data_IF_761767579609
#
_entry.id   IF_761767579609
#
_cell.length_a   1.000
_cell.length_b   1.000
_cell.length_c   1.000
_cell.angle_alpha   90.00
_cell.angle_beta   90.00
_cell.angle_gamma   90.00
#
_symmetry.space_group_name_H-M   'P 1'
#
loop_
_entity.id
_entity.type
_entity.pdbx_description
1 polymer ?
#
# COMPACT_ATOMS: atom_id res chain seq x y z
N UNK A 1 -2.46 25.61 -1.92
CA UNK A 1 -1.95 24.56 -1.99
C UNK A 1 -2.77 23.42 -1.55
N UNK A 2 -2.71 22.00 -2.63
CA UNK A 2 -3.81 20.99 -2.08
C UNK A 2 -2.88 19.99 -1.28
N UNK A 3 -3.64 19.17 -0.54
CA UNK A 3 -2.74 18.24 0.30
C UNK A 3 -2.24 16.98 -0.37
N UNK A 4 -1.27 16.01 -0.20
CA UNK A 4 -1.49 15.18 -0.44
C UNK A 4 -1.87 14.34 0.76
N UNK A 5 -3.19 13.46 0.44
CA UNK A 5 -3.88 12.86 1.32
C UNK A 5 -3.05 11.14 1.66
N UNK A 6 -3.15 10.79 3.00
CA UNK A 6 -3.14 9.61 3.46
C UNK A 6 -4.06 9.05 4.62
N UNK A 7 -4.86 7.45 4.12
CA UNK A 7 -5.69 7.10 4.22
C UNK A 7 -4.66 5.36 5.47
N UNK A 8 -5.17 5.31 7.17
CA UNK A 8 -4.67 4.50 7.15
C UNK A 8 -3.27 4.33 8.03
N UNK A 9 -3.35 5.04 9.22
CA UNK A 9 -1.97 4.91 10.36
C UNK A 9 -1.46 3.65 10.32
N UNK A 10 -1.94 2.51 10.07
CA UNK A 10 -1.47 1.20 10.67
C UNK A 10 0.08 0.82 10.59
N UNK A 11 0.77 0.01 10.86
CA UNK A 11 2.30 -0.44 10.75
C UNK A 11 3.16 -0.15 9.67
N UNK A 12 2.42 -0.32 8.24
CA UNK A 12 2.69 0.06 6.92
C UNK A 12 2.33 1.51 6.50
N UNK A 13 1.23 1.86 7.09
CA UNK A 13 0.98 3.61 6.46
C UNK A 13 1.57 4.83 7.22
N UNK A 14 1.77 4.24 8.51
CA UNK A 14 2.19 5.41 9.41
C UNK A 14 3.64 5.45 9.09
N UNK A 15 4.74 5.27 8.41
CA UNK A 15 5.84 5.40 8.29
C UNK A 15 5.79 6.12 6.81
N UNK A 16 4.87 5.57 5.61
CA UNK A 16 4.60 5.81 4.56
C UNK A 16 3.88 7.46 4.87
N UNK A 17 2.94 7.54 5.42
CA UNK A 17 2.69 9.10 5.32
C UNK A 17 3.42 9.74 6.18
N UNK A 18 4.51 9.36 6.86
CA UNK A 18 5.69 10.11 7.58
C UNK A 18 6.34 10.31 6.20
N UNK A 19 6.69 9.25 5.78
CA UNK A 19 8.14 9.84 4.67
C UNK A 19 7.45 11.16 3.60
N UNK A 20 5.82 10.81 3.13
CA UNK A 20 5.37 11.59 2.17
C UNK A 20 5.32 13.34 2.47
N UNK A 21 5.04 13.06 4.19
CA UNK A 21 5.23 14.52 4.96
C UNK A 21 6.69 15.20 5.01
N UNK A 22 7.60 14.73 4.84
CA UNK A 22 8.93 15.15 4.96
C UNK A 22 9.03 16.14 3.36
N UNK A 23 8.29 15.66 2.43
CA UNK A 23 8.07 16.47 1.05
C UNK A 23 7.46 17.02 0.72
N UNK A 24 6.16 16.67 0.93
CA UNK A 24 4.93 17.44 0.48
C UNK A 24 4.22 17.66 1.94
N UNK A 25 3.11 18.70 1.91
CA UNK A 25 1.69 18.73 2.40
C UNK A 25 0.83 18.03 2.95
N UNK A 26 1.01 17.58 3.79
CA UNK A 26 0.05 15.90 3.89
C UNK A 26 -1.37 15.83 4.52
N UNK A 27 -2.11 15.56 4.47
CA UNK A 27 -3.22 15.25 5.48
C UNK A 27 -3.23 13.73 5.48
N UNK A 28 -3.81 13.27 6.91
CA UNK A 28 -4.09 11.94 7.32
C UNK A 28 -5.50 11.78 8.13
N UNK A 29 -5.84 10.89 7.47
CA UNK A 29 -7.13 10.18 7.97
C UNK A 29 -6.70 8.52 8.64
N UNK A 30 -7.12 8.81 9.67
CA UNK A 30 -7.26 7.12 10.47
C UNK A 30 -8.85 6.73 11.29
N UNK A 31 -9.65 5.47 11.00
CA UNK A 31 -10.55 5.09 11.31
C UNK A 31 -10.36 5.87 13.26
N UNK A 32 -9.38 5.24 13.62
CA UNK A 32 -9.00 5.37 15.00
C UNK A 32 -8.13 6.68 15.56
N UNK A 33 -8.96 7.69 16.02
CA UNK A 33 -8.29 8.82 16.01
C UNK A 33 -7.35 9.23 16.68
N UNK A 34 -6.77 8.25 18.20
CA UNK A 34 -5.41 8.34 18.69
C UNK A 34 -3.93 8.21 17.85
N UNK A 35 -4.36 7.39 16.45
CA UNK A 35 -3.66 7.06 15.31
C UNK A 35 -2.78 8.18 14.97
N UNK A 36 -3.99 9.14 14.49
CA UNK A 36 -3.60 10.64 13.91
C UNK A 36 -2.61 11.23 14.80
N UNK A 37 -3.26 11.24 15.92
CA UNK A 37 -3.06 12.13 17.33
C UNK A 37 -1.27 11.56 17.59
N UNK A 38 -0.86 10.66 17.76
CA UNK A 38 0.45 9.91 17.89
C UNK A 38 1.57 10.29 16.15
N UNK A 39 0.81 10.19 15.32
CA UNK A 39 1.42 10.13 13.81
C UNK A 39 1.84 12.23 14.18
N UNK A 40 1.29 12.60 14.60
CA UNK A 40 1.26 14.38 14.77
C UNK A 40 2.20 14.74 15.71
N UNK A 41 2.57 13.70 16.73
CA UNK A 41 3.60 13.87 17.12
C UNK A 41 4.92 13.92 16.81
N UNK A 42 5.26 13.10 16.06
CA UNK A 42 6.25 12.60 15.31
C UNK A 42 6.48 13.23 13.74
N UNK A 43 5.25 13.74 13.39
CA UNK A 43 5.10 13.90 11.57
C UNK A 43 4.30 15.34 11.52
N UNK A 44 4.82 16.28 10.59
CA UNK A 44 4.28 17.61 10.67
C UNK A 44 3.20 16.93 9.23
N UNK A 45 2.16 17.30 9.68
CA UNK A 45 0.80 17.58 8.45
C UNK A 45 -0.66 18.10 9.20
N UNK A 46 -1.82 17.48 8.12
CA UNK A 46 -3.52 18.28 9.06
C UNK A 46 -3.95 16.28 9.12
N UNK A 47 -4.85 16.55 10.02
CA UNK A 47 -6.14 15.59 10.38
C UNK A 47 -7.08 15.96 9.60
N UNK A 48 -8.25 15.02 9.23
CA UNK A 48 -9.81 15.27 8.72
C UNK A 48 -10.37 14.24 9.70
N UNK A 49 -11.70 14.62 9.47
CA UNK A 49 -12.73 13.60 10.37
C UNK A 49 -13.40 12.48 9.48
N UNK A 50 -13.29 12.25 8.37
CA UNK A 50 -13.80 11.49 7.27
C UNK A 50 -12.80 11.47 6.01
N UNK A 51 -12.86 10.48 5.25
CA UNK A 51 -12.56 10.33 4.08
C UNK A 51 -12.80 11.64 2.86
N UNK A 52 -14.57 12.02 2.96
CA UNK A 52 -14.89 13.07 2.19
C UNK A 52 -13.68 13.90 2.04
N UNK A 53 -13.47 14.47 3.52
CA UNK A 53 -12.62 15.88 3.43
C UNK A 53 -11.14 15.61 3.14
N UNK A 54 -10.84 14.67 3.03
CA UNK A 54 -9.68 14.44 2.16
C UNK A 54 -10.02 14.44 0.69
N UNK A 55 -11.22 14.02 0.02
CA UNK A 55 -11.35 13.63 -1.27
C UNK A 55 -11.53 15.31 -1.79
N UNK A 56 -11.75 16.08 -0.92
CA UNK A 56 -11.97 17.69 -1.09
C UNK A 56 -10.61 18.21 -1.22
N UNK A 57 -10.07 18.10 -0.32
CA UNK A 57 -8.57 18.83 -0.07
C UNK A 57 -7.56 18.05 -0.62
N UNK A 58 -7.59 16.89 -1.08
CA UNK A 58 -6.00 16.69 -2.20
C UNK A 58 -6.62 15.90 -3.01
N UNK A 59 -5.38 16.21 -4.48
CA UNK A 59 -6.02 15.86 -5.45
C UNK A 59 -5.05 14.23 -5.71
N UNK A 60 -4.13 14.06 -4.77
CA UNK A 60 -3.81 12.46 -4.40
C UNK A 60 -3.99 11.93 -3.15
N UNK A 61 -4.94 10.74 -3.09
CA UNK A 61 -5.47 10.06 -1.66
C UNK A 61 -4.43 9.39 -1.83
N UNK A 62 -3.40 8.43 -1.06
CA UNK A 62 -3.13 7.19 -1.07
C UNK A 62 -3.75 6.83 0.29
N UNK A 63 -3.83 5.30 0.33
CA UNK A 63 -4.78 4.09 1.06
C UNK A 63 -3.71 3.16 1.44
N UNK A 64 -3.67 2.93 3.14
CA UNK A 64 -3.40 1.31 3.26
C UNK A 64 -4.18 1.03 4.24
N UNK A 65 -4.98 0.43 3.79
CA UNK A 65 -5.94 0.01 5.00
C UNK A 65 -6.39 -1.52 5.73
N UNK A 66 -7.36 -1.91 5.38
CA UNK A 66 -7.46 -3.22 6.12
C UNK A 66 -7.81 -4.41 4.93
N UNK A 67 -8.94 -4.39 4.71
CA UNK A 67 -9.31 -5.61 3.44
C UNK A 67 -10.35 -4.99 2.50
N UNK A 68 -10.87 -5.78 1.71
CA UNK A 68 -11.68 -5.11 0.32
C UNK A 68 -13.16 -4.41 0.97
N UNK A 69 -13.57 -4.56 1.95
CA UNK A 69 -14.97 -3.91 2.58
C UNK A 69 -14.16 -2.78 3.17
N UNK A 70 -13.55 -2.36 3.83
CA UNK A 70 -13.11 -0.78 4.60
C UNK A 70 -12.59 -0.47 3.20
N UNK A 71 -11.74 -0.76 2.40
CA UNK A 71 -11.93 0.11 0.92
C UNK A 71 -13.03 0.32 0.10
N UNK A 72 -13.83 -0.27 0.07
CA UNK A 72 -14.83 0.20 -0.58
C UNK A 72 -15.79 0.97 0.43
N UNK A 73 -15.86 0.65 1.44
CA UNK A 73 -16.37 1.93 2.73
C UNK A 73 -16.00 3.18 2.41
N UNK A 74 -14.33 3.12 2.09
CA UNK A 74 -13.24 4.68 2.12
C UNK A 74 -13.49 5.30 1.25
N UNK A 75 -13.36 4.52 -0.13
CA UNK A 75 -13.64 4.98 -1.70
C UNK A 75 -14.60 5.39 -1.74
N UNK A 76 -16.33 4.64 -1.88
CA UNK A 76 -17.32 4.41 -2.33
C UNK A 76 -18.02 4.74 -1.36
N UNK A 77 -17.98 5.21 -0.35
CA UNK A 77 -19.13 5.12 0.73
C UNK A 77 -19.88 6.33 0.76
N UNK A 78 -20.85 6.42 1.78
CA UNK A 78 -21.50 7.75 1.79
C UNK A 78 -20.68 8.93 1.95
N UNK A 79 -19.96 8.72 3.11
CA UNK A 79 -18.94 9.58 3.54
C UNK A 79 -17.40 9.43 2.53
N UNK A 80 -17.23 8.17 1.27
CA UNK A 80 -15.88 8.32 1.20
C UNK A 80 -15.44 9.51 0.35
N UNK A 81 -14.11 8.94 -0.03
CA UNK A 81 -13.56 9.81 -0.88
C UNK A 81 -14.21 10.40 -2.23
N UNK A 82 -14.99 9.69 -2.78
CA UNK A 82 -15.64 9.72 -4.59
C UNK A 82 -16.77 10.57 -4.16
N UNK A 83 -17.20 10.95 -2.94
CA UNK A 83 -18.47 11.90 -2.41
C UNK A 83 -17.92 13.09 -2.61
N UNK A 84 -16.47 13.59 -2.73
CA UNK A 84 -16.24 15.13 -2.77
C UNK A 84 -14.93 15.53 -3.03
N UNK A 85 -14.44 14.17 -3.93
CA UNK A 85 -12.89 14.64 -5.15
C UNK A 85 -13.15 14.74 -6.30
N UNK A 86 -12.38 16.03 -6.58
CA UNK A 86 -12.86 16.61 -7.94
C UNK A 86 -11.78 15.90 -9.07
N UNK A 87 -12.61 15.80 -10.44
CA UNK A 87 -12.08 15.45 -11.22
C UNK A 87 -10.91 15.64 -11.70
N UNK A 88 -9.95 14.76 -12.82
CA UNK A 88 -8.70 14.75 -11.95
C UNK A 88 -7.77 14.23 -10.95
N UNK A 89 -8.63 13.93 -9.88
CA UNK A 89 -8.11 13.46 -8.25
C UNK A 89 -7.44 12.05 -8.98
N UNK A 90 -6.41 11.41 -8.32
CA UNK A 90 -5.92 10.22 -8.12
C UNK A 90 -5.83 9.57 -6.36
N UNK A 91 -6.60 8.24 -6.99
CA UNK A 91 -6.48 7.45 -5.41
C UNK A 91 -5.33 6.24 -5.94
N UNK A 92 -4.83 6.15 -5.06
CA UNK A 92 -3.49 5.04 -4.94
C UNK A 92 -3.37 4.21 -3.69
N UNK A 93 -4.00 2.84 -4.05
CA UNK A 93 -4.22 1.86 -2.55
C UNK A 93 -3.18 1.11 -2.84
N UNK A 94 -2.51 0.92 -1.48
CA UNK A 94 -1.52 0.27 -1.61
C UNK A 94 -2.11 -1.26 -0.35
N UNK A 95 -3.23 -1.09 0.01
CA UNK A 95 -4.27 -2.27 0.64
C UNK A 95 -3.87 -3.64 -0.18
N UNK A 96 -3.24 -4.30 0.64
CA UNK A 96 -3.53 -5.93 -0.42
C UNK A 96 -5.06 -6.39 -0.68
N UNK A 97 -5.92 -6.31 -1.63
CA UNK A 97 -6.86 -6.56 -1.74
C UNK A 97 -7.55 -7.47 -2.94
N UNK A 98 -8.56 -7.95 -3.15
CA UNK A 98 -8.83 -8.67 -4.56
C UNK A 98 -8.82 -7.74 -6.09
N UNK A 99 -8.12 -8.52 -6.73
CA UNK A 99 -7.98 -7.91 -8.01
C UNK A 99 -9.82 -7.42 -8.48
N UNK A 100 -10.99 -8.23 -7.97
CA UNK A 100 -12.29 -7.71 -8.43
C UNK A 100 -12.44 -6.26 -7.74
N UNK A 101 -12.06 -6.49 -6.52
CA UNK A 101 -12.56 -5.08 -5.99
C UNK A 101 -11.76 -3.83 -6.87
N UNK A 102 -10.39 -4.34 -7.18
CA UNK A 102 -9.62 -2.91 -7.86
C UNK A 102 -10.33 -2.48 -9.32
N UNK A 103 -10.96 -3.47 -10.19
CA UNK A 103 -11.47 -2.92 -10.86
C UNK A 103 -12.59 -2.23 -10.55
N UNK A 104 -13.58 -2.87 -10.11
CA UNK A 104 -14.80 -2.31 -9.04
C UNK A 104 -14.58 -0.84 -8.91
N UNK A 105 -13.28 -0.44 -7.93
CA UNK A 105 -13.41 0.81 -7.49
C UNK A 105 -12.79 1.84 -8.66
N UNK A 106 -11.74 1.28 -9.57
CA UNK A 106 -11.62 1.63 -10.73
C UNK A 106 -12.75 2.42 -11.35
N UNK A 107 -13.79 1.44 -12.16
CA UNK A 107 -14.65 1.58 -12.68
C UNK A 107 -15.75 3.07 -11.88
N UNK A 108 -16.05 2.88 -10.75
CA UNK A 108 -16.49 4.08 -9.92
C UNK A 108 -16.08 5.11 -10.16
N UNK A 109 -14.47 5.28 -9.81
CA UNK A 109 -13.91 6.07 -9.99
C UNK A 109 -13.82 6.70 -11.17
N UNK A 110 -13.57 6.18 -12.51
CA UNK A 110 -13.97 6.55 -13.69
C UNK A 110 -15.16 7.36 -13.74
N UNK A 111 -16.41 7.09 -13.59
CA UNK A 111 -17.87 7.74 -13.49
C UNK A 111 -17.57 8.98 -13.12
N UNK A 112 -16.55 9.02 -11.71
CA UNK A 112 -16.55 10.45 -11.64
C UNK A 112 -15.32 11.53 -11.76
N UNK A 113 -14.64 10.97 -12.99
CA UNK A 113 -13.40 11.61 -13.27
C UNK A 113 -12.10 11.59 -12.44
N UNK A 114 -12.00 10.72 -11.95
CA UNK A 114 -10.71 10.14 -10.95
C UNK A 114 -10.70 8.86 -11.26
N UNK A 115 -8.84 9.32 -11.57
CA UNK A 115 -7.98 7.46 -11.38
C UNK A 115 -8.20 6.69 -9.95
N UNK A 116 -7.84 5.58 -10.33
CA UNK A 116 -8.11 4.50 -9.13
C UNK A 116 -6.59 3.70 -9.48
N UNK A 117 -5.52 3.60 -8.63
CA UNK A 117 -4.33 2.52 -9.06
C UNK A 117 -4.42 1.56 -8.10
N UNK A 118 -4.49 0.72 -8.37
CA UNK A 118 -3.95 -0.05 -7.34
C UNK A 118 -2.73 -0.72 -6.91
N UNK A 119 -1.89 -0.88 -5.46
CA UNK A 119 -0.73 -0.54 -5.41
C UNK A 119 -0.09 -1.12 -4.59
N UNK A 120 -0.33 -2.02 -4.28
CA UNK A 120 -0.24 -3.17 -3.11
C UNK A 120 1.55 -3.54 -2.95
N UNK A 121 2.39 -3.20 -1.93
CA UNK A 121 3.69 -3.24 -1.78
C UNK A 121 4.14 -4.51 -0.98
N UNK A 122 5.61 -4.49 -1.66
CA UNK A 122 6.64 -5.65 -0.92
C UNK A 122 7.66 -4.96 -0.03
N UNK A 123 8.14 -5.95 1.01
CA UNK A 123 9.15 -5.62 1.95
C UNK A 123 9.04 -4.78 3.59
N UNK A 124 7.72 -5.29 3.67
CA UNK A 124 7.16 -5.06 5.04
C UNK A 124 7.72 -4.20 6.16
N UNK A 125 7.45 -4.04 7.18
CA UNK A 125 7.64 -3.39 8.05
C UNK A 125 8.66 -2.68 7.78
N UNK A 126 9.89 -3.27 7.79
CA UNK A 126 11.84 -2.29 7.66
C UNK A 126 11.83 -2.12 6.25
N UNK A 127 10.88 -2.21 5.22
CA UNK A 127 10.53 -2.06 3.77
C UNK A 127 10.22 -0.44 4.24
N UNK A 128 9.21 -0.12 4.71
CA UNK A 128 7.85 0.91 4.88
C UNK A 128 8.88 2.05 5.41
N UNK A 129 9.16 1.48 6.97
CA UNK A 129 9.88 2.45 7.75
C UNK A 129 11.24 3.05 7.01
N UNK A 130 12.56 2.27 6.37
CA UNK A 130 13.36 2.85 5.30
C UNK A 130 13.01 3.23 4.52
N UNK A 131 11.45 3.60 4.16
CA UNK A 131 11.57 4.32 2.56
C UNK A 131 11.28 3.54 1.63
N UNK A 132 11.69 1.97 1.45
CA UNK A 132 12.27 1.35 0.28
C UNK A 132 11.43 0.05 -0.15
N UNK A 133 10.34 0.68 0.03
CA UNK A 133 9.30 -0.73 -0.28
C UNK A 133 9.42 -0.45 -2.34
N UNK A 134 8.84 -2.13 -2.67
CA UNK A 134 9.03 -2.02 -3.70
C UNK A 134 7.32 -2.21 -4.58
N UNK A 135 6.71 -1.17 -5.16
CA UNK A 135 5.27 -1.20 -5.42
C UNK A 135 4.96 -1.77 -6.72
N UNK A 136 3.75 -2.54 -6.73
CA UNK A 136 3.30 -3.11 -7.67
C UNK A 136 2.14 -2.68 -8.15
N UNK A 137 1.95 -1.75 -9.55
CA UNK A 137 0.80 -0.86 -9.47
C UNK A 137 0.10 -1.67 -10.90
N UNK A 138 -1.73 -1.15 -10.92
CA UNK A 138 -2.30 -1.65 -11.58
C UNK A 138 -3.09 -0.49 -12.36
N UNK A 139 -3.41 -0.15 -13.25
CA UNK A 139 -4.43 1.12 -14.06
C UNK A 139 -3.82 1.51 -15.16
N UNK A 140 -3.72 3.17 -14.92
CA UNK A 140 -3.63 3.82 -16.39
C UNK A 140 -2.40 4.54 -16.01
N UNK A 141 -1.62 4.44 -17.21
CA UNK A 141 -0.20 5.13 -17.55
C UNK A 141 -0.10 6.65 -17.26
N UNK A 142 -1.13 7.28 -17.88
CA UNK A 142 -0.78 8.31 -17.24
C UNK A 142 -0.99 8.73 -15.60
N UNK A 143 -1.83 8.58 -14.94
CA UNK A 143 -1.95 8.70 -13.85
C UNK A 143 -1.08 7.85 -12.96
N UNK A 144 -0.44 6.58 -13.26
CA UNK A 144 0.62 6.39 -12.62
C UNK A 144 1.72 7.13 -12.53
N UNK A 145 2.19 7.40 -14.04
CA UNK A 145 3.25 8.47 -14.23
C UNK A 145 3.18 9.80 -12.96
N UNK A 146 1.86 10.91 -13.31
CA UNK A 146 2.03 11.34 -12.33
C UNK A 146 1.97 10.99 -11.16
N UNK A 147 1.83 9.79 -10.55
CA UNK A 147 2.32 9.39 -8.90
C UNK A 147 3.67 9.24 -8.82
N UNK A 148 3.95 9.00 -9.92
CA UNK A 148 6.06 8.32 -9.82
C UNK A 148 6.97 8.90 -8.29
N UNK A 149 6.56 10.55 -8.98
CA UNK A 149 7.46 10.79 -7.93
C UNK A 149 6.86 11.11 -6.27
N UNK A 150 5.65 11.29 -6.07
CA UNK A 150 5.17 11.25 -4.88
C UNK A 150 5.58 9.87 -4.27
N UNK A 151 5.20 8.50 -5.26
CA UNK A 151 5.74 7.09 -4.48
C UNK A 151 7.34 6.54 -4.30
N UNK A 152 7.61 7.52 -4.57
CA UNK A 152 9.11 7.15 -4.48
C UNK A 152 9.79 7.96 -3.59
N UNK A 153 8.86 8.82 -2.30
CA UNK A 153 8.91 8.78 -1.05
C UNK A 153 9.17 7.90 -0.43
N UNK A 154 8.41 6.55 -0.35
CA UNK A 154 8.72 5.80 0.56
C UNK A 154 8.65 4.40 -0.23
N UNK A 155 9.65 3.96 -1.38
CA UNK A 155 9.60 2.84 -2.19
C UNK A 155 11.18 3.44 -3.41
N UNK A 156 11.45 2.29 -3.11
CA UNK A 156 13.07 1.88 -3.99
C UNK A 156 12.72 2.17 -5.29
N UNK A 157 11.43 1.25 -5.71
CA UNK A 157 10.82 0.68 -6.96
C UNK A 157 9.86 0.54 -7.18
N UNK A 158 8.80 1.22 -8.13
CA UNK A 158 7.37 0.68 -8.72
C UNK A 158 7.41 0.56 -9.83
N UNK A 159 6.60 -0.10 -10.42
CA UNK A 159 6.09 -0.62 -11.86
C UNK A 159 4.82 -0.92 -11.92
N UNK A 160 4.44 -0.05 -13.07
CA UNK A 160 3.28 -0.29 -14.16
C UNK A 160 3.33 -1.62 -14.64
N UNK A 161 2.46 -2.73 -14.04
CA UNK A 161 2.11 -4.01 -14.69
C UNK A 161 1.05 -4.55 -15.40
N UNK A 162 -0.08 -3.54 -15.35
CA UNK A 162 -0.73 -3.67 -16.48
C UNK A 162 -2.43 -2.86 -16.15
N UNK A 163 -3.27 -3.03 -16.89
CA UNK A 163 -4.84 -2.40 -16.01
C UNK A 163 -4.99 -2.48 -14.93
N UNK A 164 -6.15 -1.99 -14.72
CA UNK A 164 -6.13 -2.15 -12.86
C UNK A 164 -6.84 -3.51 -12.12
N UNK A 165 -5.89 -3.92 -11.34
CA UNK A 165 -5.59 -5.58 -10.63
C UNK A 165 -4.91 -5.96 -11.34
N UNK A 166 -3.60 -5.52 -12.00
CA UNK A 166 -2.95 -6.02 -12.75
C UNK A 166 -1.40 -6.19 -11.29
N UNK A 167 -1.53 -5.03 -10.18
CA UNK A 167 -0.74 -4.54 -9.02
C UNK A 167 -1.25 -5.83 -8.07
N UNK A 168 -2.41 -5.88 -7.88
CA UNK A 168 -3.11 -7.07 -6.87
C UNK A 168 -2.89 -8.73 -7.39
N UNK A 169 -2.97 -9.13 -8.84
CA UNK A 169 -2.39 -10.02 -9.45
C UNK A 169 -0.89 -10.71 -8.82
N UNK A 170 -0.40 -9.75 -9.70
CA UNK A 170 1.47 -9.42 -9.17
C UNK A 170 1.76 -10.10 -7.57
N UNK A 171 1.13 -8.69 -6.70
CA UNK A 171 1.41 -9.48 -5.23
C UNK A 171 0.98 -10.63 -5.07
N UNK A 172 -0.16 -11.38 -5.31
CA UNK A 172 -0.76 -12.43 -5.32
C UNK A 172 0.69 -13.67 -5.83
N UNK A 173 0.67 -13.41 -6.92
CA UNK A 173 2.36 -14.51 -7.05
C UNK A 173 3.21 -14.30 -6.32
N UNK A 174 4.05 -12.67 -6.22
CA UNK A 174 5.12 -12.71 -4.82
C UNK A 174 4.43 -13.09 -3.26
N UNK A 175 2.84 -13.74 -3.23
CA UNK A 175 2.89 -14.01 -2.37
C UNK A 175 2.69 -15.48 -2.20
N UNK A 176 2.43 -16.35 -3.70
CA UNK A 176 2.46 -17.79 -3.74
C UNK A 176 3.80 -18.04 -3.60
N UNK A 177 4.98 -17.69 -3.93
CA UNK A 177 6.57 -17.82 -4.21
C UNK A 177 7.05 -17.77 -2.50
N UNK A 178 6.67 -16.48 -2.25
CA UNK A 178 7.31 -16.59 -0.45
C UNK A 178 6.44 -17.91 0.77
N UNK A 179 5.34 -18.03 0.03
CA UNK A 179 4.33 -19.45 1.19
C UNK A 179 5.39 -20.31 0.75
N UNK A 180 5.53 -20.76 -0.80
CA UNK A 180 6.06 -21.97 -1.43
C UNK A 180 7.52 -21.79 -0.11
N UNK A 181 8.27 -21.13 -0.84
CA UNK A 181 9.74 -20.79 0.14
C UNK A 181 10.00 -20.96 1.56
N UNK A 182 8.89 -20.29 2.21
CA UNK A 182 9.09 -20.90 3.87
C UNK A 182 8.32 -22.02 4.12
N UNK A 183 7.43 -22.75 3.20
CA UNK A 183 7.10 -24.15 3.92
C UNK A 183 8.21 -24.80 3.24
N UNK A 184 8.96 -24.72 2.09
CA UNK A 184 9.82 -25.81 1.35
C UNK A 184 11.03 -25.72 2.63
N UNK A 185 11.22 -24.53 2.96
CA UNK A 185 12.42 -24.21 4.36
C UNK A 185 12.02 -24.53 5.72
N UNK A 186 10.65 -25.11 6.12
CA UNK A 186 10.28 -25.67 7.20
C UNK A 186 10.58 -26.89 7.14
N UNK A 187 9.62 -27.27 6.22
CA UNK A 187 10.08 -28.83 5.54
C UNK A 187 11.59 -29.13 6.10
N UNK A 188 12.49 -29.01 5.18
CA UNK A 188 13.62 -28.95 4.81
C UNK A 188 14.28 -28.88 6.81
N UNK A 189 14.19 -27.69 7.41
CA UNK A 189 14.24 -27.89 8.72
C UNK A 189 13.82 -29.20 9.58
N UNK A 190 12.34 -29.28 9.46
CA UNK A 190 11.71 -30.55 9.77
C UNK A 190 12.98 -31.76 9.18
N UNK A 191 12.53 -32.46 8.38
CA UNK A 191 13.30 -32.97 7.85
C UNK A 191 15.26 -32.92 8.74
N UNK A 192 15.57 -32.18 8.91
CA UNK A 192 17.08 -32.23 9.03
C UNK A 192 17.21 -32.57 11.22
N UNK A 193 16.16 -32.40 11.35
CA UNK A 193 15.70 -32.63 12.71
C UNK A 193 15.80 -34.18 13.08
N UNK A 194 14.79 -34.91 12.07
CA UNK A 194 14.45 -36.01 12.33
C UNK A 194 15.32 -37.17 11.61
N UNK A 195 16.34 -36.41 10.95
CA UNK A 195 17.56 -37.16 10.32
C UNK A 195 18.62 -36.80 11.36
N UNK A 196 18.67 -36.40 12.73
CA UNK A 196 19.72 -36.05 13.65
C UNK A 196 20.49 -35.31 12.89
N UNK A 197 20.91 -34.87 11.77
CA UNK A 197 21.49 -33.69 11.48
C UNK A 197 21.83 -32.28 12.73
N UNK A 198 22.40 -31.88 12.67
CA UNK A 198 22.74 -29.95 13.34
C UNK A 198 22.53 -28.79 12.37
N UNK A 199 21.50 -28.49 12.88
CA UNK A 199 20.67 -27.48 11.76
C UNK A 199 21.68 -26.53 11.39
N UNK A 200 22.19 -25.91 12.56
CA UNK A 200 23.04 -24.66 12.08
C UNK A 200 24.58 -25.03 10.81
N UNK A 201 24.82 -26.27 10.87
CA UNK A 201 25.74 -26.94 9.87
C UNK A 201 25.06 -26.86 8.65
N UNK A 202 23.49 -27.46 8.48
CA UNK A 202 23.05 -27.70 7.54
C UNK A 202 22.62 -25.88 6.84
N UNK A 203 22.03 -25.32 7.90
CA UNK A 203 21.86 -23.74 7.13
C UNK A 203 23.48 -22.98 6.53
N UNK A 204 24.16 -23.33 7.74
CA UNK A 204 25.19 -22.80 6.89
C UNK A 204 25.71 -23.31 5.31
N UNK A 205 25.77 -24.66 5.17
CA UNK A 205 26.04 -25.15 3.94
C UNK A 205 25.18 -24.98 2.76
N UNK A 206 23.74 -24.86 2.63
CA UNK A 206 23.02 -24.54 1.90
C UNK A 206 22.70 -22.73 1.46
N UNK A 207 23.27 -22.23 2.70
CA UNK A 207 23.18 -20.81 2.45
C UNK A 207 24.22 -20.04 1.53
N UNK A 208 25.25 -20.73 1.57
CA UNK A 208 26.49 -20.76 0.56
C UNK A 208 26.02 -21.56 -0.77
N UNK A 209 25.66 -22.20 -1.16
CA UNK A 209 25.48 -23.25 -2.49
C UNK A 209 23.85 -22.80 -3.28
N UNK A 210 22.99 -22.23 -2.44
CA UNK A 210 21.94 -21.67 -3.45
C UNK A 210 21.83 -20.21 -3.62
#
# INVERSE_FOLDING_TARGET
MKYKGFIGLGVMGNPMAGHLSKTFSTMVYNRTQSKTDVWLETYKGQTCTNPAELGKNCNEVFLCIGNDDDVRKTVSGEEGLLSEMQPGGIIVDHTTTSAELSREMHHLSMQKGVSYIDAPVSGGQAGAEAGSLTIMAGGDTDAFEKISSTISTYSKFSKLMGPSGSGQLTKMVNQICIAGLVQGLAEGIHFSQKAGLDIANVMEVISKGA
#
